data_IF_905920459865
#
_entry.id   IF_905920459865
#
_cell.length_a   1.000
_cell.length_b   1.000
_cell.length_c   1.000
_cell.angle_alpha   90.00
_cell.angle_beta   90.00
_cell.angle_gamma   90.00
#
_symmetry.space_group_name_H-M   'P 1'
#
loop_
_entity.id
_entity.type
_entity.pdbx_description
1 polymer ?
2 non-polymer ?
3 non-polymer ?
4 non-polymer ?
5 water ?
#
# COMPACT_ATOMS: atom_id res chain seq x y z
N UNK A 2 7.33 -5.73 12.12
CA UNK A 2 7.16 -5.72 13.57
C UNK A 2 7.26 -7.14 14.15
N UNK A 3 7.49 -7.24 15.46
CA UNK A 3 7.58 -8.55 16.10
C UNK A 3 6.37 -9.38 15.70
N UNK A 4 6.58 -10.67 15.46
CA UNK A 4 5.48 -11.55 15.07
C UNK A 4 5.00 -12.40 16.24
N UNK A 5 3.70 -12.32 16.52
CA UNK A 5 3.07 -13.05 17.62
C UNK A 5 3.36 -14.55 17.61
N UNK A 8 -0.45 -17.32 15.65
CA UNK A 8 0.79 -17.38 14.80
C UNK A 8 1.06 -18.69 14.08
N UNK A 9 1.39 -19.75 14.83
CA UNK A 9 1.68 -21.04 14.18
C UNK A 9 0.65 -21.45 13.14
N UNK A 10 -0.62 -21.39 13.49
CA UNK A 10 -1.68 -21.76 12.55
C UNK A 10 -1.65 -20.89 11.29
N UNK A 11 -1.34 -19.61 11.47
CA UNK A 11 -1.28 -18.66 10.36
C UNK A 11 -0.12 -19.01 9.40
N UNK A 12 1.10 -19.06 9.94
CA UNK A 12 2.25 -19.44 9.13
C UNK A 12 2.01 -20.78 8.43
N UNK A 13 1.30 -21.69 9.12
CA UNK A 13 1.04 -23.00 8.55
C UNK A 13 0.18 -22.98 7.30
N UNK A 14 -0.61 -21.92 7.12
CA UNK A 14 -1.44 -21.81 5.94
C UNK A 14 -0.65 -21.42 4.68
N UNK A 15 0.57 -20.91 4.85
CA UNK A 15 1.37 -20.49 3.66
C UNK A 15 2.57 -21.41 3.49
N UNK A 16 2.71 -22.01 2.31
CA UNK A 16 3.84 -22.89 2.01
C UNK A 16 4.97 -21.96 1.58
N UNK A 17 6.03 -21.89 2.41
CA UNK A 17 7.12 -20.95 2.16
C UNK A 17 7.96 -21.28 0.94
N UNK A 18 7.82 -22.50 0.44
CA UNK A 18 8.61 -22.96 -0.69
C UNK A 18 7.86 -22.90 -2.00
N UNK A 19 6.59 -22.55 -1.94
CA UNK A 19 5.78 -22.49 -3.12
C UNK A 19 5.77 -21.11 -3.75
N UNK A 20 5.77 -21.08 -5.08
CA UNK A 20 5.63 -19.82 -5.81
C UNK A 20 4.19 -19.91 -6.31
N UNK A 21 3.30 -19.17 -5.64
CA UNK A 21 1.88 -19.20 -5.95
C UNK A 21 1.53 -18.44 -7.23
N UNK A 22 0.43 -18.83 -7.88
CA UNK A 22 -0.06 -18.03 -8.97
C UNK A 22 -0.72 -16.79 -8.34
N UNK A 23 -0.91 -15.76 -9.14
CA UNK A 23 -1.55 -14.55 -8.65
C UNK A 23 -2.96 -14.89 -8.14
N UNK A 24 -3.67 -15.74 -8.89
CA UNK A 24 -5.03 -16.11 -8.42
C UNK A 24 -5.02 -16.92 -7.12
N UNK A 25 -4.07 -17.86 -6.99
CA UNK A 25 -3.96 -18.62 -5.74
C UNK A 25 -3.67 -17.65 -4.58
N UNK A 26 -2.68 -16.77 -4.78
CA UNK A 26 -2.32 -15.82 -3.75
C UNK A 26 -3.50 -14.92 -3.34
N UNK A 27 -4.28 -14.43 -4.30
CA UNK A 27 -5.42 -13.56 -4.00
C UNK A 27 -6.39 -14.34 -3.11
N UNK A 28 -6.64 -15.61 -3.44
CA UNK A 28 -7.51 -16.44 -2.61
C UNK A 28 -6.95 -16.74 -1.23
N UNK A 29 -5.62 -16.92 -1.13
CA UNK A 29 -4.95 -17.20 0.13
C UNK A 29 -5.04 -15.97 1.04
N UNK A 30 -4.70 -14.81 0.50
CA UNK A 30 -4.68 -13.56 1.29
C UNK A 30 -6.00 -13.38 2.05
N UNK A 31 -7.10 -13.75 1.39
CA UNK A 31 -8.44 -13.66 1.97
C UNK A 31 -8.61 -14.59 3.18
N UNK A 32 -7.61 -15.45 3.43
CA UNK A 32 -7.68 -16.40 4.54
C UNK A 32 -6.73 -16.05 5.69
N UNK A 33 -5.62 -15.39 5.35
CA UNK A 33 -4.63 -15.01 6.33
C UNK A 33 -5.07 -13.79 7.14
N UNK A 34 -5.77 -12.88 6.49
CA UNK A 34 -6.20 -11.63 7.12
C UNK A 34 -7.06 -11.81 8.36
N UNK A 35 -6.76 -11.03 9.40
CA UNK A 35 -7.56 -11.06 10.64
C UNK A 35 -8.96 -10.56 10.32
N UNK A 36 -9.93 -11.01 11.11
CA UNK A 36 -11.31 -10.60 10.88
C UNK A 36 -11.60 -9.29 11.60
N UNK A 37 -10.66 -8.91 12.45
CA UNK A 37 -10.75 -7.78 13.37
C UNK A 37 -10.57 -6.38 12.82
N UNK A 38 -9.87 -6.28 11.69
CA UNK A 38 -9.67 -5.00 11.02
C UNK A 38 -9.18 -5.25 9.59
N UNK A 39 -9.42 -4.28 8.72
CA UNK A 39 -9.04 -4.46 7.33
C UNK A 39 -7.57 -4.19 7.23
N UNK A 40 -6.95 -4.84 6.28
CA UNK A 40 -5.53 -4.65 6.07
C UNK A 40 -5.25 -4.33 4.65
N UNK A 41 -4.27 -3.45 4.47
CA UNK A 41 -3.81 -3.10 3.11
C UNK A 41 -2.91 -4.23 2.58
N UNK A 42 -3.14 -4.62 1.34
CA UNK A 42 -2.33 -5.68 0.72
C UNK A 42 -1.33 -4.95 -0.19
N UNK A 43 -0.05 -5.35 -0.09
CA UNK A 43 0.98 -4.75 -0.94
C UNK A 43 1.66 -5.78 -1.82
N UNK A 44 2.26 -5.31 -2.92
CA UNK A 44 3.11 -6.20 -3.70
C UNK A 44 4.52 -5.67 -3.55
N UNK A 45 5.45 -6.58 -3.27
CA UNK A 45 6.89 -6.23 -3.11
C UNK A 45 7.65 -6.97 -4.19
N UNK A 46 8.60 -6.29 -4.86
CA UNK A 46 9.39 -6.97 -5.91
C UNK A 46 10.84 -6.54 -5.81
N UNK A 47 11.72 -7.46 -6.13
CA UNK A 47 13.13 -7.11 -6.24
C UNK A 47 13.38 -6.99 -7.74
N UNK A 48 13.89 -5.85 -8.19
CA UNK A 48 14.10 -5.59 -9.62
C UNK A 48 15.46 -5.90 -10.15
N UNK A 49 15.45 -6.33 -11.40
CA UNK A 49 16.68 -6.58 -12.14
C UNK A 49 17.21 -5.24 -12.67
N UNK A 50 17.58 -4.38 -11.74
CA UNK A 50 18.23 -3.10 -12.08
C UNK A 50 19.43 -2.94 -11.17
N UNK A 51 20.37 -2.09 -11.61
CA UNK A 51 21.53 -1.71 -10.80
C UNK A 51 21.05 -0.45 -10.09
N UNK A 52 20.76 -0.58 -8.78
CA UNK A 52 20.20 0.60 -8.12
C UNK A 52 21.10 1.75 -7.84
N UNK A 53 22.38 1.57 -8.13
CA UNK A 53 23.34 2.64 -7.96
C UNK A 53 23.52 3.48 -9.23
N UNK A 54 22.77 3.13 -10.28
CA UNK A 54 22.80 3.85 -11.55
C UNK A 54 21.54 4.69 -11.68
N UNK A 55 21.75 6.00 -11.82
CA UNK A 55 20.62 6.91 -11.94
C UNK A 55 19.83 6.75 -13.23
N UNK A 56 20.33 6.01 -14.20
CA UNK A 56 19.63 5.80 -15.45
C UNK A 56 18.83 4.51 -15.48
N UNK A 57 18.76 3.83 -14.33
CA UNK A 57 17.97 2.61 -14.24
C UNK A 57 16.92 2.71 -13.10
N UNK A 58 16.59 3.92 -12.67
CA UNK A 58 15.55 4.11 -11.66
C UNK A 58 14.19 3.67 -12.21
N UNK A 59 13.30 3.18 -11.34
CA UNK A 59 11.96 2.79 -11.79
C UNK A 59 11.02 3.62 -10.92
N UNK A 60 10.29 4.54 -11.56
CA UNK A 60 9.37 5.42 -10.84
C UNK A 60 8.16 5.73 -11.71
N UNK A 61 6.97 5.73 -11.10
CA UNK A 61 5.78 6.04 -11.88
C UNK A 61 4.56 5.83 -11.03
N UNK A 62 3.44 5.57 -11.71
CA UNK A 62 2.17 5.33 -11.00
C UNK A 62 1.43 4.17 -11.61
N UNK A 63 0.53 3.60 -10.82
CA UNK A 63 -0.35 2.57 -11.32
C UNK A 63 -1.78 3.04 -11.09
N UNK A 64 -2.60 2.93 -12.14
CA UNK A 64 -4.00 3.29 -12.06
C UNK A 64 -4.72 1.99 -11.76
N UNK A 65 -4.91 1.67 -10.47
CA UNK A 65 -5.52 0.39 -10.09
C UNK A 65 -6.93 0.33 -10.63
N UNK A 66 -7.28 -0.77 -11.32
CA UNK A 66 -8.64 -0.91 -11.90
C UNK A 66 -9.74 -1.00 -10.87
N UNK A 67 -9.37 -1.34 -9.64
CA UNK A 67 -10.36 -1.46 -8.57
C UNK A 67 -9.97 -0.80 -7.26
N UNK A 68 -10.97 -0.25 -6.56
CA UNK A 68 -10.74 0.28 -5.22
C UNK A 68 -10.32 1.72 -5.03
N UNK A 69 -10.13 2.43 -6.13
CA UNK A 69 -9.67 3.81 -6.08
C UNK A 69 -10.62 4.80 -6.71
N UNK A 70 -10.16 6.05 -6.83
CA UNK A 70 -10.95 7.12 -7.42
C UNK A 70 -11.73 7.90 -6.39
N UNK A 71 -12.75 8.64 -6.85
CA UNK A 71 -13.59 9.42 -5.95
C UNK A 71 -14.12 8.59 -4.78
N UNK A 72 -14.46 7.32 -5.04
CA UNK A 72 -15.01 6.41 -4.00
C UNK A 72 -14.18 6.34 -2.71
N UNK A 73 -12.87 6.25 -2.84
CA UNK A 73 -12.00 6.20 -1.65
C UNK A 73 -12.23 7.45 -0.80
N UNK A 74 -12.53 7.27 0.48
CA UNK A 74 -12.68 8.43 1.34
C UNK A 74 -11.36 8.70 2.02
N UNK A 75 -10.71 9.76 1.56
CA UNK A 75 -9.41 10.13 2.05
C UNK A 75 -9.51 11.07 3.24
N UNK A 76 -8.79 10.74 4.30
CA UNK A 76 -8.55 11.61 5.43
C UNK A 76 -7.18 12.28 5.28
N UNK A 77 -7.14 13.60 5.37
CA UNK A 77 -5.89 14.36 5.33
C UNK A 77 -5.73 15.01 6.70
N UNK A 78 -4.57 14.78 7.32
CA UNK A 78 -4.24 15.38 8.60
C UNK A 78 -3.15 16.39 8.33
N UNK A 79 -3.39 17.63 8.71
CA UNK A 79 -2.43 18.68 8.42
C UNK A 79 -2.45 19.77 9.48
N UNK A 80 -1.78 20.89 9.19
CA UNK A 80 -1.70 21.98 10.14
C UNK A 80 -1.80 23.32 9.39
N UNK A 81 -2.38 24.32 10.04
CA UNK A 81 -2.52 25.66 9.46
C UNK A 81 -3.05 25.74 8.04
N UNK A 82 -2.34 26.45 7.16
CA UNK A 82 -2.78 26.63 5.78
C UNK A 82 -2.96 25.32 5.05
N UNK A 83 -2.21 24.29 5.43
CA UNK A 83 -2.32 23.04 4.71
C UNK A 83 -3.66 22.35 4.96
N UNK A 84 -4.32 22.70 6.05
CA UNK A 84 -5.69 22.18 6.29
C UNK A 84 -6.59 22.71 5.16
N UNK A 85 -6.49 24.00 4.85
CA UNK A 85 -7.28 24.57 3.77
C UNK A 85 -6.87 23.94 2.44
N UNK A 86 -5.56 23.75 2.23
CA UNK A 86 -5.10 23.13 0.99
C UNK A 86 -5.73 21.73 0.82
N UNK A 87 -5.79 20.95 1.91
CA UNK A 87 -6.39 19.62 1.83
C UNK A 87 -7.91 19.71 1.51
N UNK A 88 -8.62 20.65 2.14
CA UNK A 88 -10.05 20.84 1.86
C UNK A 88 -10.28 21.21 0.40
N UNK A 89 -9.47 22.15 -0.08
CA UNK A 89 -9.59 22.66 -1.43
C UNK A 89 -9.26 21.59 -2.49
N UNK A 90 -8.47 20.59 -2.10
CA UNK A 90 -8.10 19.50 -3.01
C UNK A 90 -9.17 18.42 -3.04
N UNK A 91 -10.18 18.55 -2.19
CA UNK A 91 -11.30 17.59 -2.15
C UNK A 91 -11.19 16.38 -1.21
N UNK A 92 -10.28 16.43 -0.25
CA UNK A 92 -10.15 15.35 0.71
C UNK A 92 -11.53 15.19 1.31
N UNK A 93 -11.97 13.95 1.48
CA UNK A 93 -13.31 13.70 2.05
C UNK A 93 -13.36 14.17 3.49
N UNK A 94 -12.27 13.85 4.22
CA UNK A 94 -12.16 14.31 5.60
C UNK A 94 -10.87 15.02 5.79
N UNK A 95 -10.91 16.06 6.61
CA UNK A 95 -9.72 16.83 6.93
C UNK A 95 -9.76 17.16 8.42
N UNK A 96 -8.58 17.08 9.02
CA UNK A 96 -8.44 17.51 10.38
C UNK A 96 -7.02 17.94 10.70
N UNK A 97 -6.90 18.65 11.81
CA UNK A 97 -5.60 18.98 12.39
C UNK A 97 -5.28 17.86 13.36
N UNK A 98 -4.23 18.03 14.17
CA UNK A 98 -3.90 17.00 15.16
C UNK A 98 -5.07 16.64 16.08
N UNK A 99 -6.04 17.55 16.25
CA UNK A 99 -7.19 17.28 17.10
C UNK A 99 -7.99 16.07 16.61
N UNK A 100 -7.88 15.78 15.31
CA UNK A 100 -8.65 14.66 14.76
C UNK A 100 -8.17 13.33 15.35
N UNK A 101 -6.96 13.31 15.91
CA UNK A 101 -6.44 12.10 16.55
C UNK A 101 -7.41 11.60 17.62
N UNK A 102 -8.03 12.52 18.37
CA UNK A 102 -8.97 12.14 19.44
C UNK A 102 -10.20 11.46 18.89
N UNK A 103 -10.66 11.92 17.72
CA UNK A 103 -11.83 11.33 17.07
C UNK A 103 -11.51 9.89 16.65
N UNK A 104 -10.30 9.67 16.10
CA UNK A 104 -9.93 8.34 15.71
C UNK A 104 -9.75 7.44 16.94
N UNK A 105 -9.12 7.96 17.99
CA UNK A 105 -8.95 7.17 19.23
C UNK A 105 -10.29 6.74 19.81
N UNK A 106 -11.31 7.60 19.66
CA UNK A 106 -12.64 7.28 20.20
C UNK A 106 -13.31 6.15 19.40
N UNK A 107 -12.78 5.84 18.22
CA UNK A 107 -13.31 4.73 17.43
C UNK A 107 -13.66 5.01 15.98
N UNK A 108 -13.58 6.27 15.57
CA UNK A 108 -13.97 6.65 14.22
C UNK A 108 -12.99 6.25 13.17
N UNK A 109 -13.48 5.59 12.14
CA UNK A 109 -12.66 5.26 10.97
C UNK A 109 -13.47 5.19 9.69
N UNK A 110 -14.24 6.24 9.43
CA UNK A 110 -15.06 6.32 8.20
C UNK A 110 -14.17 6.48 6.96
N UNK A 111 -12.93 6.86 7.17
CA UNK A 111 -11.96 7.05 6.07
C UNK A 111 -11.37 5.75 5.54
N UNK A 112 -10.91 5.75 4.28
CA UNK A 112 -10.35 4.56 3.63
C UNK A 112 -8.85 4.67 3.37
N UNK A 113 -8.31 5.88 3.55
CA UNK A 113 -6.90 6.17 3.30
C UNK A 113 -6.52 7.36 4.16
N UNK A 114 -5.23 7.48 4.49
CA UNK A 114 -4.76 8.59 5.31
C UNK A 114 -3.51 9.22 4.69
N UNK A 115 -3.57 10.54 4.54
CA UNK A 115 -2.41 11.33 4.08
C UNK A 115 -2.13 12.43 5.09
N UNK A 116 -0.90 12.92 5.16
CA UNK A 116 -0.57 13.87 6.19
C UNK A 116 0.63 14.73 5.80
N UNK A 117 0.69 15.88 6.43
CA UNK A 117 1.89 16.74 6.29
C UNK A 117 2.95 16.29 7.31
N UNK A 118 4.24 16.52 7.03
CA UNK A 118 5.24 16.06 7.96
C UNK A 118 5.13 16.65 9.37
N UNK A 119 4.60 17.86 9.48
CA UNK A 119 4.54 18.51 10.78
C UNK A 119 3.53 17.93 11.76
N UNK A 120 2.69 16.98 11.32
CA UNK A 120 1.76 16.34 12.28
C UNK A 120 2.15 14.88 12.51
N UNK A 121 3.22 14.42 11.85
CA UNK A 121 3.57 13.00 11.95
C UNK A 121 4.09 12.52 13.29
N UNK A 122 4.71 13.43 14.06
CA UNK A 122 5.15 13.06 15.41
C UNK A 122 3.94 12.62 16.23
N UNK A 123 2.86 13.41 16.17
CA UNK A 123 1.64 13.09 16.92
C UNK A 123 0.91 11.87 16.34
N UNK A 124 0.81 11.80 15.02
CA UNK A 124 0.11 10.70 14.36
C UNK A 124 0.78 9.35 14.67
N UNK A 125 2.10 9.30 14.56
CA UNK A 125 2.76 8.05 14.87
C UNK A 125 2.67 7.72 16.35
N UNK A 126 2.91 8.72 17.19
CA UNK A 126 2.88 8.57 18.65
C UNK A 126 1.57 8.04 19.19
N UNK A 127 0.47 8.62 18.71
CA UNK A 127 -0.85 8.24 19.21
C UNK A 127 -1.59 7.17 18.40
N UNK A 128 -1.36 7.15 17.09
CA UNK A 128 -2.11 6.28 16.21
C UNK A 128 -1.31 5.17 15.56
N UNK A 129 -0.04 5.04 15.93
CA UNK A 129 0.81 4.00 15.33
C UNK A 129 0.26 2.59 15.43
N UNK A 130 -0.32 2.23 16.57
CA UNK A 130 -0.83 0.86 16.75
C UNK A 130 -2.20 0.64 16.16
N UNK A 131 -2.86 1.73 15.75
CA UNK A 131 -4.13 1.68 15.08
C UNK A 131 -3.96 1.67 13.56
N UNK A 132 -3.20 2.66 13.05
CA UNK A 132 -3.04 2.78 11.62
C UNK A 132 -2.03 1.78 11.06
N UNK A 133 -0.97 1.51 11.82
CA UNK A 133 0.12 0.61 11.39
C UNK A 133 -0.34 -0.74 10.92
N UNK A 134 -1.00 -1.52 11.82
CA UNK A 134 -1.47 -2.84 11.44
C UNK A 134 -2.48 -2.84 10.29
N UNK A 135 -3.15 -1.72 10.09
CA UNK A 135 -4.15 -1.59 9.01
C UNK A 135 -3.53 -1.20 7.68
N UNK A 136 -2.23 -0.83 7.72
CA UNK A 136 -1.49 -0.37 6.53
C UNK A 136 -1.96 1.03 6.13
N UNK A 137 -2.40 1.80 7.13
CA UNK A 137 -2.94 3.15 6.91
C UNK A 137 -2.04 4.26 7.48
N UNK A 138 -0.86 3.88 7.97
CA UNK A 138 0.04 4.85 8.57
C UNK A 138 0.82 5.53 7.46
N UNK A 139 0.58 6.83 7.27
CA UNK A 139 1.28 7.54 6.19
C UNK A 139 2.78 7.56 6.39
N UNK A 140 3.53 7.60 5.29
CA UNK A 140 5.01 7.76 5.35
C UNK A 140 5.58 8.40 4.08
N UNK A 141 6.67 9.18 4.23
CA UNK A 141 7.22 9.87 3.06
C UNK A 141 7.70 8.95 1.95
N UNK A 142 8.24 7.78 2.30
CA UNK A 142 8.73 6.87 1.24
C UNK A 142 7.59 6.39 0.33
N UNK A 143 6.41 6.16 0.92
CA UNK A 143 5.26 5.73 0.14
C UNK A 143 4.63 6.91 -0.62
N UNK A 144 5.02 8.13 -0.25
CA UNK A 144 4.45 9.33 -0.87
C UNK A 144 3.17 9.85 -0.25
N UNK A 145 2.83 9.31 0.92
CA UNK A 145 1.59 9.67 1.63
C UNK A 145 1.80 10.74 2.70
N UNK A 146 3.09 11.13 2.90
CA UNK A 146 3.43 12.24 3.79
C UNK A 146 4.18 13.24 2.91
N UNK A 147 3.71 14.48 2.91
CA UNK A 147 4.33 15.55 2.17
C UNK A 147 3.68 16.89 2.41
N UNK A 148 4.43 17.98 2.23
CA UNK A 148 3.84 19.32 2.34
C UNK A 148 2.97 19.66 1.14
N UNK A 149 3.15 18.95 0.03
CA UNK A 149 2.33 19.15 -1.17
C UNK A 149 1.08 18.27 -0.97
N UNK A 150 0.34 18.51 0.11
CA UNK A 150 -0.82 17.68 0.48
C UNK A 150 -1.91 17.69 -0.59
N UNK A 151 -2.12 18.85 -1.19
CA UNK A 151 -3.11 18.98 -2.27
C UNK A 151 -2.78 18.04 -3.44
N UNK A 152 -1.53 18.08 -3.90
CA UNK A 152 -1.13 17.19 -4.99
C UNK A 152 -1.31 15.72 -4.64
N UNK A 153 -0.96 15.37 -3.40
CA UNK A 153 -1.06 13.99 -2.93
C UNK A 153 -2.51 13.54 -2.95
N UNK A 154 -3.38 14.39 -2.43
CA UNK A 154 -4.81 14.08 -2.42
C UNK A 154 -5.38 13.95 -3.85
N UNK A 155 -5.04 14.90 -4.72
CA UNK A 155 -5.57 14.83 -6.09
C UNK A 155 -5.09 13.58 -6.82
N UNK A 156 -3.87 13.12 -6.52
CA UNK A 156 -3.35 11.95 -7.19
C UNK A 156 -4.16 10.71 -6.81
N UNK A 157 -4.44 10.54 -5.51
CA UNK A 157 -5.25 9.41 -5.04
C UNK A 157 -6.66 9.52 -5.62
N UNK A 158 -7.23 10.73 -5.59
CA UNK A 158 -8.59 10.93 -6.14
C UNK A 158 -8.66 10.66 -7.64
N UNK A 159 -7.53 10.87 -8.31
CA UNK A 159 -7.42 10.61 -9.76
C UNK A 159 -7.23 9.11 -10.05
N UNK A 160 -7.14 8.32 -8.96
CA UNK A 160 -7.03 6.87 -9.05
C UNK A 160 -5.62 6.33 -9.27
N UNK A 161 -4.60 7.07 -8.84
CA UNK A 161 -3.20 6.64 -9.04
C UNK A 161 -2.45 6.41 -7.73
N UNK A 162 -1.65 5.35 -7.72
CA UNK A 162 -0.76 4.96 -6.61
C UNK A 162 0.69 5.09 -7.09
N UNK A 163 1.53 5.73 -6.27
CA UNK A 163 2.95 5.96 -6.62
C UNK A 163 3.82 4.77 -6.37
N UNK A 164 4.87 4.65 -7.19
CA UNK A 164 5.88 3.65 -6.88
C UNK A 164 7.27 4.20 -7.25
N UNK A 165 8.25 3.79 -6.47
CA UNK A 165 9.62 4.21 -6.76
C UNK A 165 10.56 3.18 -6.15
N UNK A 166 11.58 2.72 -6.86
CA UNK A 166 12.45 1.74 -6.26
C UNK A 166 13.29 2.37 -5.15
N UNK A 167 13.76 1.56 -4.20
CA UNK A 167 14.61 2.08 -3.14
C UNK A 167 16.09 1.75 -3.47
N UNK A 168 17.01 2.17 -2.60
CA UNK A 168 18.44 1.97 -2.84
C UNK A 168 18.87 0.50 -2.95
N UNK A 169 18.02 -0.42 -2.54
CA UNK A 169 18.33 -1.84 -2.62
C UNK A 169 17.84 -2.46 -3.93
N UNK A 170 17.10 -1.68 -4.73
CA UNK A 170 16.57 -2.19 -5.98
C UNK A 170 15.22 -2.86 -5.78
N UNK A 171 14.63 -2.67 -4.59
CA UNK A 171 13.31 -3.25 -4.30
C UNK A 171 12.25 -2.20 -4.54
N UNK A 172 11.00 -2.64 -4.66
CA UNK A 172 9.92 -1.69 -4.89
C UNK A 172 8.65 -2.31 -4.33
N UNK A 173 7.80 -1.46 -3.79
CA UNK A 173 6.52 -1.97 -3.29
C UNK A 173 5.43 -0.91 -3.36
N UNK A 174 4.18 -1.39 -3.46
CA UNK A 174 2.99 -0.50 -3.52
C UNK A 174 1.77 -1.24 -3.04
N UNK A 175 0.85 -0.49 -2.44
CA UNK A 175 -0.43 -1.10 -2.03
C UNK A 175 -1.29 -1.38 -3.25
N UNK A 176 -1.98 -2.52 -3.23
CA UNK A 176 -2.79 -2.92 -4.37
C UNK A 176 -4.24 -3.20 -4.01
N UNK A 177 -4.58 -3.07 -2.73
CA UNK A 177 -5.99 -3.27 -2.32
C UNK A 177 -6.08 -3.57 -0.84
N UNK A 178 -7.22 -4.12 -0.43
CA UNK A 178 -7.39 -4.48 0.95
C UNK A 178 -7.68 -5.96 1.00
N UNK A 179 -7.44 -6.57 2.18
CA UNK A 179 -7.74 -7.98 2.35
C UNK A 179 -9.25 -8.26 2.21
N UNK A 180 -10.07 -7.21 2.33
CA UNK A 180 -11.52 -7.35 2.19
C UNK A 180 -11.99 -7.45 0.73
N UNK A 181 -11.11 -7.12 -0.22
CA UNK A 181 -11.50 -7.16 -1.63
C UNK A 181 -11.85 -8.55 -2.12
N UNK A 182 -12.81 -8.64 -3.05
CA UNK A 182 -13.09 -9.91 -3.70
C UNK A 182 -11.78 -10.37 -4.35
N UNK A 183 -11.48 -11.67 -4.25
CA UNK A 183 -10.19 -12.13 -4.77
C UNK A 183 -9.92 -11.82 -6.25
N UNK A 184 -10.93 -11.83 -7.12
CA UNK A 184 -10.68 -11.50 -8.52
C UNK A 184 -10.26 -10.04 -8.70
N UNK A 185 -10.80 -9.17 -7.86
CA UNK A 185 -10.43 -7.77 -7.93
C UNK A 185 -9.01 -7.57 -7.42
N UNK A 186 -8.66 -8.30 -6.36
CA UNK A 186 -7.31 -8.21 -5.80
C UNK A 186 -6.32 -8.71 -6.86
N UNK A 187 -6.67 -9.81 -7.56
CA UNK A 187 -5.78 -10.35 -8.60
C UNK A 187 -5.59 -9.35 -9.72
N UNK A 188 -6.66 -8.70 -10.16
CA UNK A 188 -6.59 -7.67 -11.21
C UNK A 188 -5.63 -6.54 -10.79
N UNK A 189 -5.75 -6.11 -9.54
CA UNK A 189 -4.93 -5.03 -9.02
C UNK A 189 -3.46 -5.40 -8.94
N UNK A 190 -3.22 -6.65 -8.54
CA UNK A 190 -1.86 -7.20 -8.47
C UNK A 190 -1.27 -7.16 -9.88
N UNK A 191 -2.01 -7.67 -10.85
CA UNK A 191 -1.51 -7.66 -12.25
C UNK A 191 -1.32 -6.24 -12.77
N UNK A 192 -2.21 -5.32 -12.36
CA UNK A 192 -2.09 -3.93 -12.79
C UNK A 192 -0.75 -3.35 -12.33
N UNK A 193 -0.36 -3.61 -11.09
CA UNK A 193 0.91 -3.07 -10.57
C UNK A 193 2.09 -3.70 -11.34
N UNK A 194 2.03 -5.00 -11.56
CA UNK A 194 3.08 -5.70 -12.33
C UNK A 194 3.19 -5.10 -13.73
N UNK A 195 2.07 -4.86 -14.38
CA UNK A 195 2.08 -4.24 -15.71
C UNK A 195 2.64 -2.83 -15.69
N UNK A 196 2.33 -2.05 -14.66
CA UNK A 196 2.88 -0.69 -14.55
C UNK A 196 4.39 -0.77 -14.38
N UNK A 197 4.86 -1.72 -13.57
CA UNK A 197 6.32 -1.89 -13.41
C UNK A 197 6.96 -2.25 -14.74
N UNK A 198 6.37 -3.23 -15.43
CA UNK A 198 6.92 -3.67 -16.73
C UNK A 198 6.98 -2.53 -17.74
N UNK A 199 5.96 -1.69 -17.75
CA UNK A 199 5.92 -0.57 -18.67
C UNK A 199 7.05 0.44 -18.37
N UNK A 200 7.56 0.38 -17.15
CA UNK A 200 8.64 1.28 -16.69
C UNK A 200 10.01 0.61 -16.63
N UNK A 201 10.14 -0.55 -17.26
CA UNK A 201 11.41 -1.31 -17.28
C UNK A 201 12.43 -0.42 -17.99
N UNK A 202 13.51 -0.03 -17.30
CA UNK A 202 14.48 0.89 -17.92
C UNK A 202 15.26 0.30 -19.10
N UNK A 203 15.61 1.15 -20.07
CA UNK A 203 16.43 0.70 -21.18
C UNK A 203 17.77 0.29 -20.60
N UNK A 204 18.24 -0.89 -20.99
CA UNK A 204 19.53 -1.35 -20.52
C UNK A 204 19.52 -2.19 -19.27
N UNK A 205 18.35 -2.45 -18.70
CA UNK A 205 18.30 -3.30 -17.53
C UNK A 205 18.81 -4.72 -17.87
N UNK A 206 19.65 -5.26 -16.98
CA UNK A 206 20.24 -6.59 -17.16
C UNK A 206 19.48 -7.74 -16.53
N UNK A 207 19.33 -8.83 -17.30
CA UNK A 207 18.73 -10.07 -16.81
C UNK A 207 17.24 -9.94 -16.49
N UNK A 208 16.69 -10.87 -15.69
CA UNK A 208 15.25 -10.88 -15.34
C UNK A 208 14.86 -9.59 -14.61
N UNK A 209 13.74 -8.95 -15.02
CA UNK A 209 13.35 -7.70 -14.43
C UNK A 209 12.63 -7.88 -13.09
N UNK A 210 11.65 -8.78 -13.05
CA UNK A 210 10.95 -9.05 -11.80
C UNK A 210 11.60 -10.32 -11.21
N UNK A 211 12.71 -10.12 -10.51
CA UNK A 211 13.49 -11.23 -9.93
C UNK A 211 12.69 -12.07 -8.95
N UNK A 212 11.99 -11.40 -8.02
CA UNK A 212 11.16 -12.11 -7.06
C UNK A 212 10.06 -11.14 -6.70
N UNK A 213 8.88 -11.68 -6.42
CA UNK A 213 7.69 -10.85 -6.20
C UNK A 213 6.84 -11.53 -5.12
N UNK A 214 6.31 -10.73 -4.19
CA UNK A 214 5.52 -11.24 -3.06
C UNK A 214 4.29 -10.38 -2.85
N UNK A 215 3.24 -10.98 -2.28
CA UNK A 215 2.06 -10.26 -1.87
C UNK A 215 2.12 -10.34 -0.36
N UNK A 216 1.86 -9.22 0.33
CA UNK A 216 1.81 -9.30 1.80
C UNK A 216 0.99 -8.19 2.42
N UNK A 217 0.91 -8.24 3.76
CA UNK A 217 0.16 -7.29 4.58
C UNK A 217 1.13 -6.91 5.68
N UNK A 218 0.86 -5.82 6.39
CA UNK A 218 1.78 -5.37 7.43
C UNK A 218 1.95 -6.41 8.54
N UNK A 219 0.92 -7.21 8.79
CA UNK A 219 0.99 -8.17 9.86
C UNK A 219 1.35 -9.59 9.39
N UNK A 220 0.51 -10.18 8.56
CA UNK A 220 0.71 -11.54 8.06
C UNK A 220 1.97 -11.83 7.26
N UNK A 221 2.20 -13.12 7.00
CA UNK A 221 3.34 -13.60 6.23
C UNK A 221 3.18 -13.30 4.74
N UNK A 222 4.32 -13.20 4.05
CA UNK A 222 4.34 -12.92 2.64
C UNK A 222 4.08 -14.18 1.83
N UNK A 223 3.51 -14.00 0.64
CA UNK A 223 3.17 -15.08 -0.26
C UNK A 223 3.96 -14.83 -1.55
N UNK A 224 4.91 -15.70 -1.90
CA UNK A 224 5.68 -15.49 -3.14
C UNK A 224 4.80 -15.81 -4.35
N UNK A 225 4.82 -14.94 -5.36
CA UNK A 225 4.00 -15.16 -6.55
C UNK A 225 4.78 -15.14 -7.87
N UNK A 226 4.22 -15.84 -8.85
CA UNK A 226 4.74 -15.82 -10.21
C UNK A 226 4.12 -14.59 -10.87
N UNK A 227 4.94 -13.56 -11.18
CA UNK A 227 4.39 -12.31 -11.72
C UNK A 227 3.85 -12.42 -13.14
N UNK A 228 4.11 -13.55 -13.79
CA UNK A 228 3.59 -13.78 -15.14
C UNK A 228 2.34 -14.64 -15.18
N UNK A 229 1.74 -14.89 -14.01
CA UNK A 229 0.54 -15.71 -13.94
C UNK A 229 -0.72 -14.85 -13.86
X LIG B 1 -6.90 0.09 -3.42
X LIG B 1 -6.11 0.44 -2.17
X LIG B 1 -6.43 -0.53 -1.13
X LIG B 1 -4.64 0.36 -2.48
X LIG B 1 -6.48 1.80 -1.61
X LIG B 1 -7.98 1.97 -1.36
X LIG B 1 -8.51 0.85 -0.68
X LIG B 1 -8.25 3.23 -0.54
X LIG C 1 2.26 -11.28 -20.71
X LIG C 1 1.80 -9.94 -20.14
X LIG C 1 1.64 -9.00 -21.23
X LIG C 1 0.47 -10.09 -19.41
X LIG C 1 2.87 -9.38 -19.19
X LIG C 1 2.91 -10.08 -17.84
X LIG C 1 3.52 -11.35 -17.99
X LIG C 1 3.66 -9.26 -16.82
X LIG D 1 -4.69 4.47 0.26
X LIG D 1 -3.32 3.90 -0.06
X LIG D 1 -3.48 2.85 -1.05
X LIG D 1 -2.44 4.99 -0.68
X LIG D 1 -2.62 3.33 1.18
X LIG D 1 -3.41 2.26 1.95
X LIG D 1 -4.17 2.86 2.97
X LIG D 1 -4.30 1.38 1.09
X LIG E 1 1.09 16.40 -9.93
X LIG E 1 2.17 15.62 -9.18
X LIG E 1 2.47 14.41 -9.94
X LIG E 1 3.42 16.47 -9.06
X LIG E 1 1.62 15.22 -7.81
X LIG E 1 2.55 14.31 -6.99
X LIG E 1 1.86 13.85 -5.84
X LIG E 1 3.81 15.04 -6.56
X LIG F 1 -4.46 23.67 13.49
X LIG F 1 -5.72 24.36 13.12
X LIG F 1 -4.06 24.18 14.81
X LIG F 1 -4.71 22.23 13.55
X LIG F 1 -3.44 23.94 12.49
X LIG G 1 10.84 -10.14 -16.77
X LIG G 1 12.29 -10.10 -17.13
X LIG G 1 10.57 -10.07 -15.32
X LIG G 1 10.25 -11.40 -17.26
X LIG G 1 10.13 -9.02 -17.42
X LIG H 1 -14.27 -1.17 -8.45
X LIG H 1 -13.51 -0.09 -7.82
X LIG H 1 -15.71 -0.89 -8.31
X LIG H 1 -13.97 -2.44 -7.78
X LIG H 1 -13.97 -1.25 -9.89
X LIG I 1 3.79 7.62 -14.79
X LIG I 1 5.19 8.04 -14.65
X LIG I 1 2.94 8.24 -13.78
X LIG I 1 3.71 6.16 -14.65
X LIG I 1 3.32 8.01 -16.13
X LIG J 1 -14.08 -16.32 -6.10
X LIG J 1 -14.49 -15.13 -5.35
X LIG J 1 -13.49 -17.30 -5.19
X LIG J 1 -13.07 -15.96 -7.09
X LIG J 1 -15.27 -16.90 -6.76
X LIG K 1 7.42 -11.70 6.12
X LIG K 1 6.55 -11.38 7.24
X LIG K 1 8.78 -11.80 6.62
X LIG K 1 7.01 -12.99 5.55
X LIG K 1 7.34 -10.66 5.10
X LIG L 1 9.81 0.80 3.59
X LIG L 1 8.63 1.64 3.79
X LIG L 1 10.94 1.44 4.27
X LIG L 1 9.57 -0.51 4.17
X LIG L 1 10.07 0.68 2.16
X LIG M 1 0.88 -10.79 15.30
X LIG M 1 0.21 -10.12 16.42
X LIG M 1 2.29 -10.37 15.23
X LIG M 1 0.83 -12.23 15.51
X LIG M 1 0.18 -10.47 14.06
X LIG N 1 9.61 -9.48 1.24
X LIG N 1 8.16 -9.43 1.37
X LIG N 1 10.24 -8.64 2.27
X LIG N 1 10.06 -10.86 1.42
X LIG N 1 10.01 -9.00 -0.08
X LIG O 1 -8.66 -13.49 13.84
X LIG O 1 -9.58 -13.48 14.97
X LIG O 1 -7.56 -12.56 14.09
X LIG O 1 -8.13 -14.85 13.69
X LIG O 1 -9.42 -13.14 12.64
#
# INVERSE_FOLDING_TARGET
MPKHGKRYRALLEKVDPNKIYTIDEAAHLVKELATAKFDETVEVHAKLGIDPRRSDQNVRGTVSLPHGLGKQVRVLAIAKGEKIKEAEEAGADYVGGEEIIQKILDGWMDFDAVVATPDVMGAVGSKLGRILGPRGLLPNPKAGTVGFNIGEIIREIKAGRIEFRNDKTGAIHAPVGKASFPPEKLADNIRAFIRALEAHKPEGAKGTFLRSVYVTTAMGPSVRINPHS
MPD C1 C2 O2 CM C3 C4 O4 C5
MPD C1 C2 O2 CM C3 C4 O4 C5
MPD C1 C2 O2 CM C3 C4 O4 C5
MRD C1 C2 O2 CM C3 C4 O4 C5
SO4 S O1 O2 O3 O4
SO4 S O1 O2 O3 O4
SO4 S O1 O2 O3 O4
SO4 S O1 O2 O3 O4
SO4 S O1 O2 O3 O4
SO4 S O1 O2 O3 O4
SO4 S O1 O2 O3 O4
SO4 S O1 O2 O3 O4
SO4 S O1 O2 O3 O4
SO4 S O1 O2 O3 O4
#
